data_IF_314312961169
#
_entry.id   IF_314312961169
#
_cell.length_a   1.000
_cell.length_b   1.000
_cell.length_c   1.000
_cell.angle_alpha   90.00
_cell.angle_beta   90.00
_cell.angle_gamma   90.00
#
_symmetry.space_group_name_H-M   'P 1'
#
loop_
_entity.id
_entity.type
_entity.pdbx_description
1 polymer ?
#
# COMPACT_ATOMS: atom_id res chain seq x y z
N UNK A 1 -7.36 29.16 -6.47
CA UNK A 1 -6.22 29.13 -6.43
C UNK A 1 -5.56 27.77 -6.76
N UNK A 2 -4.74 27.70 -7.42
CA UNK A 2 -4.47 26.26 -7.73
C UNK A 2 -3.46 25.70 -6.69
N UNK A 3 -4.14 25.01 -5.62
CA UNK A 3 -2.63 24.12 -4.65
C UNK A 3 -1.77 23.59 -4.69
N UNK A 4 -0.42 24.64 -4.25
CA UNK A 4 0.70 24.07 -4.44
C UNK A 4 1.30 22.67 -4.62
N UNK A 5 1.99 22.01 -5.78
CA UNK A 5 2.24 21.09 -6.34
C UNK A 5 3.12 20.54 -5.03
N UNK A 6 3.24 19.61 -4.43
CA UNK A 6 3.94 19.09 -3.69
C UNK A 6 4.71 18.21 -4.44
N UNK A 7 6.78 18.94 -3.99
CA UNK A 7 7.94 18.59 -4.56
C UNK A 7 7.79 17.13 -4.76
N UNK A 8 8.45 16.63 -5.78
CA UNK A 8 9.13 15.14 -6.14
C UNK A 8 10.50 14.96 -4.59
N UNK A 9 10.91 13.86 -3.91
CA UNK A 9 11.77 13.44 -3.92
C UNK A 9 13.40 13.41 -4.98
N UNK A 10 14.12 13.39 -4.64
CA UNK A 10 15.15 13.13 -5.49
C UNK A 10 15.06 11.36 -5.89
N UNK A 11 15.90 11.31 -7.42
CA UNK A 11 15.86 10.66 -7.72
C UNK A 11 17.11 9.60 -7.23
N UNK A 12 16.77 8.08 -6.72
CA UNK A 12 17.10 7.12 -6.22
C UNK A 12 16.61 6.28 -5.11
N UNK A 13 16.95 5.64 -4.11
CA UNK A 13 16.65 4.65 -3.09
C UNK A 13 15.24 5.67 -2.24
N UNK A 14 14.41 5.71 -2.37
CA UNK A 14 13.42 6.31 -1.15
C UNK A 14 13.25 6.21 -0.22
N UNK A 15 12.79 6.75 0.63
CA UNK A 15 12.44 7.01 1.66
C UNK A 15 10.90 5.97 2.39
N UNK A 16 10.22 6.08 2.95
CA UNK A 16 9.26 5.89 3.71
C UNK A 16 8.22 6.75 3.67
N UNK A 17 9.18 8.56 4.18
CA UNK A 17 8.12 9.33 4.02
C UNK A 17 7.93 9.71 3.19
N UNK A 18 9.18 9.52 1.49
CA UNK A 18 9.37 10.44 0.42
C UNK A 18 8.39 9.05 -0.25
N UNK A 19 7.92 8.11 0.06
CA UNK A 19 6.49 7.28 -0.66
C UNK A 19 5.66 8.19 -0.16
N UNK A 20 5.35 8.50 0.94
CA UNK A 20 4.01 8.64 1.71
C UNK A 20 3.82 10.17 1.10
N UNK A 21 5.07 11.48 0.71
CA UNK A 21 4.52 12.26 -0.10
C UNK A 21 4.67 12.43 -1.56
N UNK A 22 4.71 11.26 -1.94
CA UNK A 22 4.57 10.71 -3.75
C UNK A 22 3.15 10.22 -3.35
N UNK A 23 2.51 9.63 -2.84
CA UNK A 23 1.17 8.84 -2.29
C UNK A 23 0.29 10.35 -2.76
N UNK A 24 0.45 11.19 -1.68
CA UNK A 24 -0.08 12.86 -1.44
C UNK A 24 -0.31 13.18 -2.74
N UNK A 25 0.70 13.26 -3.83
CA UNK A 25 0.98 13.94 -4.87
C UNK A 25 0.20 13.53 -5.82
N UNK A 26 0.46 12.07 -5.56
CA UNK A 26 -0.34 11.29 -6.45
C UNK A 26 -2.28 11.43 -6.54
N UNK A 27 -2.84 11.26 -5.33
CA UNK A 27 -3.86 12.20 -5.22
C UNK A 27 -4.67 13.62 -5.99
N UNK A 28 -3.45 14.44 -5.53
CA UNK A 28 -3.56 15.86 -6.11
C UNK A 28 -3.48 15.67 -7.89
N UNK A 29 -2.83 14.67 -8.04
CA UNK A 29 -2.88 14.72 -9.75
C UNK A 29 -3.92 14.07 -10.19
N UNK A 30 -4.82 12.95 -9.76
CA UNK A 30 -5.74 12.33 -9.75
C UNK A 30 -7.33 13.73 -10.21
N UNK A 31 -7.21 14.56 -8.91
CA UNK A 31 -8.34 15.97 -8.78
C UNK A 31 -8.12 16.84 -10.23
N UNK A 32 -6.75 16.85 -10.53
CA UNK A 32 -6.14 17.09 -11.41
C UNK A 32 -6.76 16.90 -12.69
N UNK A 33 -6.68 15.66 -13.24
CA UNK A 33 -7.17 15.42 -14.25
C UNK A 33 -8.41 15.11 -14.46
N UNK A 34 -9.33 14.88 -13.22
CA UNK A 34 -10.70 14.44 -13.04
C UNK A 34 -10.87 16.14 -13.65
N UNK A 35 -10.90 16.74 -12.87
CA UNK A 35 -11.35 18.17 -13.66
C UNK A 35 -10.88 18.59 -14.58
N UNK A 36 -9.53 18.49 -15.19
CA UNK A 36 -9.93 18.20 -16.97
C UNK A 36 -10.02 17.14 -17.74
N UNK A 37 -11.21 16.46 -17.10
CA UNK A 37 -12.14 15.44 -17.82
C UNK A 37 -10.93 14.42 -17.94
N UNK A 38 -9.73 14.41 -17.96
CA UNK A 38 -9.22 12.88 -18.25
C UNK A 38 -9.12 12.11 -17.18
N UNK A 39 -10.68 11.00 -17.25
CA UNK A 39 -11.07 10.17 -16.49
C UNK A 39 -9.69 9.15 -16.50
N UNK A 40 -9.24 9.12 -17.34
CA UNK A 40 -8.54 7.60 -17.54
C UNK A 40 -6.50 7.54 -16.58
N UNK A 41 -6.25 9.07 -16.84
CA UNK A 41 -5.37 9.41 -15.72
C UNK A 41 -5.80 9.78 -14.47
N UNK A 42 -6.81 10.01 -14.33
CA UNK A 42 -7.45 10.30 -13.15
C UNK A 42 -7.61 9.25 -12.27
N UNK A 43 -8.18 8.28 -12.78
CA UNK A 43 -8.04 6.45 -12.30
C UNK A 43 -6.44 5.65 -11.99
N UNK A 44 -5.98 6.11 -12.88
CA UNK A 44 -4.51 6.01 -12.92
C UNK A 44 -3.28 6.56 -11.67
N UNK A 45 -3.87 7.47 -11.61
CA UNK A 45 -3.03 8.10 -10.44
C UNK A 45 -3.84 7.84 -9.22
N UNK A 46 -4.82 7.54 -8.94
CA UNK A 46 -5.39 6.59 -8.03
C UNK A 46 -4.72 5.58 -7.81
N UNK A 47 -4.44 4.51 -8.80
CA UNK A 47 -3.80 3.14 -8.31
C UNK A 47 -2.66 3.48 -7.82
N UNK A 48 -1.74 4.69 -8.56
CA UNK A 48 -0.92 4.78 -8.48
C UNK A 48 0.03 5.03 -6.33
N UNK A 49 -1.23 6.13 -6.17
CA UNK A 49 -1.28 6.66 -4.86
C UNK A 49 -1.36 5.58 -3.99
N UNK A 50 -1.93 4.68 -3.97
CA UNK A 50 -2.61 3.13 -3.09
C UNK A 50 -1.37 2.80 -3.19
N UNK A 51 -0.76 2.07 -4.48
CA UNK A 51 0.54 1.43 -4.65
C UNK A 51 1.67 1.83 -3.82
N UNK A 52 1.89 3.17 -3.94
CA UNK A 52 2.81 3.73 -3.61
C UNK A 52 2.97 3.84 -1.49
N UNK A 53 2.13 4.08 -1.13
CA UNK A 53 1.57 4.16 0.18
C UNK A 53 1.75 2.63 0.76
N UNK A 54 1.44 1.90 -0.06
CA UNK A 54 2.06 0.52 0.14
C UNK A 54 3.19 0.42 0.31
N UNK A 55 4.11 0.59 -0.52
CA UNK A 55 5.58 1.06 -0.07
C UNK A 55 6.10 1.64 0.76
N UNK A 56 5.54 2.67 0.97
CA UNK A 56 5.83 3.38 2.29
C UNK A 56 5.99 2.15 3.64
N UNK A 57 4.69 1.74 3.95
CA UNK A 57 4.61 0.59 5.24
C UNK A 57 5.71 -0.30 4.99
N UNK A 58 5.60 -0.93 4.02
CA UNK A 58 6.50 -2.01 3.50
C UNK A 58 8.24 -2.01 3.49
N UNK A 59 8.65 -0.54 3.08
CA UNK A 59 9.56 -0.22 3.04
C UNK A 59 10.29 0.10 4.75
N UNK A 60 9.38 0.48 5.69
CA UNK A 60 9.72 0.98 6.85
C UNK A 60 9.54 0.06 7.76
N UNK A 61 8.45 -1.32 7.32
CA UNK A 61 9.06 -2.22 7.87
C UNK A 61 9.83 -3.69 7.43
N UNK A 62 10.71 -2.98 6.88
CA UNK A 62 11.31 -3.84 5.75
C UNK A 62 11.16 -5.05 5.13
N UNK A 63 9.97 -5.08 4.57
CA UNK A 63 8.97 -6.09 3.56
C UNK A 63 9.54 -5.73 2.46
N UNK A 64 10.34 -7.04 1.47
CA UNK A 64 10.13 -6.73 0.36
C UNK A 64 8.77 -6.10 -0.50
N UNK A 65 9.38 -5.34 -1.53
CA UNK A 65 8.09 -4.54 -1.78
C UNK A 65 8.33 -4.43 -3.61
N UNK A 66 9.53 -5.59 -4.07
CA UNK A 66 9.85 -5.07 -5.20
C UNK A 66 9.30 -5.72 -6.31
N UNK A 67 8.06 -6.39 -6.23
CA UNK A 67 7.09 -7.43 -7.49
C UNK A 67 5.73 -6.88 -6.80
N UNK A 68 5.08 -6.65 -8.17
CA UNK A 68 3.51 -6.54 -7.88
C UNK A 68 2.93 -7.64 -7.10
N UNK A 69 3.20 -9.02 -7.36
CA UNK A 69 2.39 -10.16 -6.50
C UNK A 69 2.91 -9.88 -4.96
N UNK A 70 3.72 -9.58 -4.32
CA UNK A 70 4.20 -8.89 -2.91
C UNK A 70 2.61 -7.37 -2.63
N UNK A 71 2.45 -6.83 -3.11
CA UNK A 71 0.96 -5.99 -2.93
C UNK A 71 0.44 -6.78 -2.63
N UNK A 72 -0.51 -8.02 -3.20
CA UNK A 72 -1.09 -8.71 -2.29
C UNK A 72 -1.28 -8.97 -1.21
N UNK A 73 0.39 -9.79 -1.01
CA UNK A 73 0.50 -10.04 0.52
C UNK A 73 0.87 -9.05 1.88
N UNK A 74 1.29 -7.84 1.31
CA UNK A 74 1.49 -6.51 2.27
C UNK A 74 0.18 -6.77 2.88
N UNK A 75 -0.92 -6.21 1.47
CA UNK A 75 -2.67 -5.74 1.98
C UNK A 75 -2.98 -7.15 2.64
N UNK A 76 -2.92 -8.37 2.55
CA UNK A 76 -3.63 -9.23 3.46
C UNK A 76 -2.52 -9.22 4.83
N UNK A 77 -1.44 -8.64 4.93
CA UNK A 77 -0.95 -8.80 6.17
C UNK A 77 -1.61 -7.18 7.24
N UNK A 78 -1.62 -6.40 6.30
CA UNK A 78 -2.31 -5.31 6.95
C UNK A 78 -3.57 -5.70 7.42
N UNK A 79 -4.17 -5.95 6.75
CA UNK A 79 -5.80 -6.66 7.07
C UNK A 79 -6.09 -7.46 8.42
N UNK A 80 -4.69 -8.19 8.52
CA UNK A 80 -4.59 -9.38 9.89
C UNK A 80 -4.48 -8.28 10.99
N UNK A 81 -3.53 -6.84 11.01
CA UNK A 81 -3.51 -5.90 11.82
C UNK A 81 -4.30 -5.40 12.15
N UNK A 82 -5.36 -4.66 11.34
CA UNK A 82 -6.35 -3.84 11.52
C UNK A 82 -7.55 -4.78 12.12
N UNK A 83 -7.70 -5.75 11.87
CA UNK A 83 -8.86 -6.59 11.48
C UNK A 83 -9.62 -6.68 10.43
N UNK A 84 -11.03 -7.27 10.24
CA UNK A 84 -11.85 -7.46 9.48
C UNK A 84 -12.36 -6.38 9.65
N UNK A 85 -12.74 -5.59 10.69
CA UNK A 85 -13.74 -4.75 11.13
C UNK A 85 -13.65 -3.43 10.65
N UNK A 86 -12.90 -3.02 9.55
CA UNK A 86 -12.65 -1.39 8.87
C UNK A 86 -13.26 -0.97 8.02
N UNK A 87 -13.49 -0.52 6.98
CA UNK A 87 -13.30 0.18 5.75
C UNK A 87 -12.36 0.18 5.32
N UNK A 88 -11.47 0.32 6.04
CA UNK A 88 -9.71 0.28 5.66
C UNK A 88 -9.48 -1.09 4.44
N UNK A 89 -10.53 -2.57 5.17
CA UNK A 89 -10.10 -4.09 4.03
C UNK A 89 -10.82 -3.92 2.96
N UNK A 90 -11.82 -3.11 2.90
CA UNK A 90 -12.53 -3.32 1.49
C UNK A 90 -11.68 -1.77 0.76
N UNK A 91 -11.14 -0.87 1.63
CA UNK A 91 -10.13 -0.42 0.61
C UNK A 91 -8.72 -0.30 0.12
N UNK A 92 -7.92 -1.56 0.94
CA UNK A 92 -7.08 -2.41 0.05
C UNK A 92 -7.43 -3.30 -0.71
N UNK A 93 -8.95 -4.13 -0.66
CA UNK A 93 -9.19 -4.67 -1.66
C UNK A 93 -9.76 -3.87 -3.08
N UNK A 94 -10.54 -2.69 -2.89
CA UNK A 94 -10.52 -1.93 -3.65
C UNK A 94 -9.40 -1.06 -4.52
N UNK A 95 -8.42 -0.86 -4.09
CA UNK A 95 -7.06 -0.66 -4.43
C UNK A 95 -6.91 -1.93 -5.53
N UNK A 96 -6.75 -3.19 -5.12
CA UNK A 96 -6.71 -4.41 -5.89
C UNK A 96 -7.41 -4.22 -7.34
N UNK A 97 -9.20 -4.24 -7.09
CA UNK A 97 -9.73 -4.04 -7.89
C UNK A 97 -9.74 -2.84 -8.91
N UNK A 98 -8.86 -1.41 -8.75
CA UNK A 98 -8.65 -0.11 -9.40
C UNK A 98 -7.25 -0.35 -10.23
N UNK A 99 -6.27 -1.65 -9.62
CA UNK A 99 -5.57 -2.10 -10.23
C UNK A 99 -5.43 -2.59 -11.40
N UNK A 100 -6.74 -4.09 -11.28
CA UNK A 100 -7.08 -4.75 -11.77
C UNK A 100 -8.02 -3.94 -13.15
N UNK A 101 -8.50 -3.90 -12.51
CA UNK A 101 -10.15 -2.71 -13.46
C UNK A 101 -9.01 -1.40 -14.10
N UNK A 102 -7.69 -0.99 -14.00
CA UNK A 102 -6.82 -0.47 -14.82
C UNK A 102 -6.82 -0.96 -16.24
N UNK A 103 -6.90 -2.16 -16.40
CA UNK A 103 -6.92 -3.37 -17.36
C UNK A 103 -8.49 -3.01 -18.48
N UNK A 104 -9.26 -2.68 -17.42
CA UNK A 104 -11.02 -2.74 -17.91
C UNK A 104 -10.79 -1.24 -18.56
N UNK A 105 -10.87 -0.80 -17.77
CA UNK A 105 -10.92 0.92 -18.03
C UNK A 105 -9.89 1.47 -18.95
N UNK A 106 -8.69 0.81 -19.10
CA UNK A 106 -7.38 1.55 -20.10
C UNK A 106 -7.65 1.12 -21.09
N UNK A 107 -8.98 0.04 -21.80
CA UNK A 107 -9.44 0.03 -22.63
C UNK A 107 -10.63 0.00 -23.69
N UNK A 108 -11.47 0.53 -22.68
CA UNK A 108 -13.07 0.16 -22.31
C UNK A 108 -13.55 1.46 -21.56
N UNK A 109 -13.06 2.43 -20.81
CA UNK A 109 -13.25 3.79 -20.28
C UNK A 109 -14.31 3.72 -20.04
N UNK A 110 -14.56 3.07 -18.82
CA UNK A 110 -16.36 2.57 -18.28
C UNK A 110 -16.52 3.49 -16.87
N UNK A 111 -15.72 3.80 -16.69
CA UNK A 111 -15.35 4.61 -15.45
C UNK A 111 -16.28 5.93 -15.27
N UNK A 112 -17.60 6.09 -14.43
CA UNK A 112 -17.91 7.98 -14.45
C UNK A 112 -17.39 8.65 -13.56
N UNK A 113 -17.92 9.97 -13.42
CA UNK A 113 -16.69 10.82 -12.65
C UNK A 113 -17.01 10.93 -11.30
N UNK A 114 -18.44 10.01 -10.79
CA UNK A 114 -18.91 9.68 -9.66
C UNK A 114 -18.29 8.60 -8.94
N UNK A 115 -18.02 7.40 -10.12
CA UNK A 115 -16.91 6.81 -9.62
C UNK A 115 -15.03 7.15 -9.51
N UNK A 116 -14.61 7.72 -10.23
CA UNK A 116 -13.42 8.20 -9.90
C UNK A 116 -13.20 9.38 -8.62
N UNK A 117 -14.44 9.96 -8.40
CA UNK A 117 -14.15 10.94 -7.39
C UNK A 117 -14.26 10.60 -5.77
N UNK A 118 -15.00 9.02 -6.22
CA UNK A 118 -15.19 8.12 -4.25
C UNK A 118 -13.94 7.65 -4.50
N UNK A 119 -13.36 7.13 -5.76
CA UNK A 119 -12.18 6.54 -5.58
C UNK A 119 -10.81 7.57 -4.68
N UNK A 120 -10.66 8.74 -5.43
CA UNK A 120 -9.97 9.77 -5.03
C UNK A 120 -10.11 9.78 -3.18
N UNK A 121 -11.38 10.05 -3.25
CA UNK A 121 -11.55 10.58 -1.64
C UNK A 121 -11.09 9.06 -0.39
N UNK A 122 -11.26 8.33 -1.01
CA UNK A 122 -10.68 6.75 -0.62
C UNK A 122 -9.25 6.94 -0.86
N UNK A 123 -8.31 6.85 -1.55
CA UNK A 123 -6.91 7.15 -1.57
C UNK A 123 -6.50 7.68 -0.51
N UNK A 124 -7.01 9.31 -0.71
CA UNK A 124 -6.93 10.10 0.50
C UNK A 124 -6.92 9.62 1.72
N UNK A 125 -7.66 8.95 2.30
CA UNK A 125 -8.09 8.07 3.60
C UNK A 125 -7.29 7.16 3.74
N UNK A 126 -7.03 6.45 2.87
CA UNK A 126 -5.94 5.47 2.73
C UNK A 126 -4.45 5.62 2.57
N UNK A 127 -4.15 6.78 2.07
CA UNK A 127 -2.50 7.29 2.73
C UNK A 127 -2.68 7.90 4.07
N UNK A 128 -3.86 8.43 4.62
CA UNK A 128 -3.88 8.94 5.98
C UNK A 128 -3.56 7.82 6.80
N UNK A 129 -4.45 6.80 6.38
CA UNK A 129 -4.40 5.64 7.41
C UNK A 129 -2.70 4.89 7.43
N UNK A 130 -2.56 4.77 6.36
CA UNK A 130 -0.82 3.82 6.45
C UNK A 130 -0.28 4.47 7.41
N UNK A 131 0.03 6.47 6.58
CA UNK A 131 0.70 7.50 8.05
C UNK A 131 0.49 6.90 9.14
N UNK A 132 -0.91 6.73 9.90
CA UNK A 132 -0.75 6.73 10.90
C UNK A 132 -0.55 4.87 11.42
N UNK A 133 -0.45 4.01 10.43
CA UNK A 133 -0.04 3.15 11.12
C UNK A 133 1.17 2.91 10.81
N UNK A 134 2.08 3.60 10.30
CA UNK A 134 3.24 3.97 10.15
C UNK A 134 4.08 4.64 11.46
N UNK A 135 3.16 5.30 12.21
CA UNK A 135 3.48 5.67 14.01
C UNK A 135 3.05 4.39 15.07
N UNK A 136 2.66 3.52 14.81
CA UNK A 136 2.08 1.77 15.13
C UNK A 136 3.44 1.16 15.48
N UNK A 137 3.86 0.64 16.29
CA UNK A 137 4.33 -0.79 16.67
C UNK A 137 4.04 -2.02 15.63
N UNK A 138 4.18 -2.09 14.68
CA UNK A 138 3.71 -3.65 13.57
C UNK A 138 3.30 -4.63 15.16
N UNK A 139 2.37 -5.11 14.38
CA UNK A 139 1.53 -6.24 15.42
C UNK A 139 2.19 -7.46 15.04
N UNK A 140 1.98 -8.54 15.52
CA UNK A 140 2.78 -9.82 15.27
C UNK A 140 2.01 -10.45 14.28
N UNK A 141 3.24 -11.03 13.56
CA UNK A 141 2.34 -12.07 12.06
C UNK A 141 1.49 -13.01 13.03
N UNK A 142 0.62 -13.68 12.91
CA UNK A 142 -0.01 -14.91 13.17
C UNK A 142 -0.32 -16.16 12.09
N UNK A 143 1.02 -17.00 12.72
CA UNK A 143 1.32 -17.69 11.57
C UNK A 143 -0.14 -19.22 11.48
N UNK A 144 -0.90 -19.50 11.50
CA UNK A 144 -2.18 -20.42 11.87
C UNK A 144 -2.03 -21.62 10.77
N UNK A 145 -1.88 -21.01 9.51
CA UNK A 145 -1.95 -22.46 8.59
C UNK A 145 -0.90 -21.84 7.50
N UNK A 146 -0.29 -22.80 7.15
CA UNK A 146 0.66 -23.08 5.66
C UNK A 146 0.52 -21.96 5.18
N UNK A 147 -0.27 -21.51 4.47
CA UNK A 147 -0.67 -20.26 3.79
C UNK A 147 -0.01 -19.05 4.29
N UNK A 148 -0.18 -18.98 5.43
CA UNK A 148 0.23 -17.58 6.37
C UNK A 148 1.78 -17.56 6.41
N UNK A 149 2.64 -19.02 6.30
CA UNK A 149 3.97 -19.36 6.62
C UNK A 149 4.30 -18.93 4.86
N UNK A 150 4.09 -18.94 4.09
CA UNK A 150 4.45 -19.28 2.89
C UNK A 150 4.75 -17.28 2.17
N UNK A 151 3.58 -16.71 2.79
CA UNK A 151 2.98 -15.34 2.46
C UNK A 151 4.35 -14.40 3.22
N UNK A 152 4.43 -14.78 4.38
CA UNK A 152 5.26 -14.22 5.50
C UNK A 152 6.21 -14.70 4.87
N UNK A 153 6.98 -15.88 4.56
CA UNK A 153 8.56 -15.99 3.77
C UNK A 153 8.55 -14.92 2.25
N UNK A 154 7.60 -14.77 1.76
CA UNK A 154 7.27 -13.75 0.50
C UNK A 154 7.78 -12.52 0.76
N UNK A 155 7.42 -12.17 1.94
CA UNK A 155 7.25 -10.88 1.94
C UNK A 155 8.92 -10.15 2.95
N UNK A 156 9.44 -11.40 3.52
CA UNK A 156 10.44 -11.14 4.78
C UNK A 156 11.31 -12.11 4.04
N UNK A 157 11.70 -13.05 3.42
CA UNK A 157 12.53 -13.92 2.56
C UNK A 157 12.79 -15.10 3.86
N UNK A 158 11.87 -15.38 4.96
CA UNK A 158 12.30 -16.09 5.77
C UNK A 158 11.03 -17.05 5.97
N UNK A 159 11.04 -18.28 6.17
CA UNK A 159 10.03 -19.66 6.40
C UNK A 159 9.50 -19.24 7.56
N UNK A 160 8.62 -18.64 8.49
CA UNK A 160 8.48 -19.08 10.09
C UNK A 160 7.90 -20.24 10.43
N UNK A 161 8.22 -20.54 11.59
CA UNK A 161 7.88 -21.59 12.42
C UNK A 161 5.98 -21.92 12.52
N UNK A 162 5.03 -22.34 12.58
CA UNK A 162 4.09 -22.63 12.95
C UNK A 162 3.79 -22.23 14.24
N UNK A 163 3.05 -21.29 14.57
CA UNK A 163 2.20 -21.01 15.91
C UNK A 163 3.22 -19.92 16.56
N UNK A 164 4.40 -19.28 15.72
CA UNK A 164 4.93 -18.21 16.25
C UNK A 164 4.05 -16.99 15.76
N UNK A 165 4.55 -16.13 16.88
CA UNK A 165 3.63 -14.63 16.60
C UNK A 165 5.07 -13.67 17.65
N UNK A 166 5.06 -13.12 16.50
CA UNK A 166 6.52 -12.31 16.17
C UNK A 166 5.82 -10.74 15.52
N UNK A 167 6.09 -9.70 16.56
CA UNK A 167 5.78 -8.30 16.48
C UNK A 167 6.83 -7.66 15.38
N UNK A 168 7.93 -8.21 15.29
CA UNK A 168 9.09 -7.68 14.30
C UNK A 168 8.87 -8.68 12.87
N UNK A 169 8.57 -7.85 12.09
CA UNK A 169 9.24 -7.87 10.85
C UNK A 169 10.85 -8.10 10.98
N UNK A 170 11.33 -9.27 10.57
CA UNK A 170 12.01 -10.28 10.97
C UNK A 170 13.38 -9.60 10.60
N UNK A 171 13.91 -8.13 12.02
CA UNK A 171 15.03 -7.52 11.69
C UNK A 171 16.45 -8.79 12.42
N UNK A 172 16.59 -10.03 11.60
CA UNK A 172 17.55 -10.22 11.52
C UNK A 172 18.38 -9.83 10.46
N UNK A 173 18.71 -8.38 10.46
CA UNK A 173 20.04 -8.51 9.41
C UNK A 173 20.91 -9.11 9.95
N UNK A 174 21.49 -9.63 8.52
CA UNK A 174 22.81 -9.84 8.63
C UNK A 174 23.78 -10.52 9.70
N UNK A 175 23.22 -11.59 10.13
CA UNK A 175 23.98 -12.40 11.10
C UNK A 175 24.74 -11.61 12.96
N UNK A 176 23.74 -11.50 13.32
CA UNK A 176 24.13 -11.80 14.71
C UNK A 176 22.54 -12.15 15.18
N UNK A 177 22.19 -13.37 15.65
CA UNK A 177 21.39 -13.82 16.32
C UNK A 177 21.94 -13.48 17.99
N UNK A 178 21.29 -12.88 18.77
CA UNK A 178 21.48 -12.70 20.37
C UNK A 178 20.34 -13.27 20.65
N UNK A 179 20.81 -14.43 21.34
CA UNK A 179 19.45 -15.15 22.07
C UNK A 179 19.39 -14.48 23.79
N UNK A 180 18.26 -13.89 23.93
CA UNK A 180 17.49 -13.89 25.58
C UNK A 180 16.42 -14.65 26.02
#
# INVERSE_FOLDING_TARGET
>A
MASPSIPLPPPGEQSPEDYLQMSRRYVQQSRLHLAEGDRLQASEKVAVAVATSLKAIAHQREWRHDSHALRASIVTQLGGEIGQATNQAQVLYRGRAAANEEHQNQYENVLSEDDILRDIGFAEAFVQEISSLMNESPKPFTVSKPLDAHRIAQLTGHEPELGVTDAQGFANFNGEVRQG
#
